data_IF_528481350022
#
_entry.id   IF_528481350022
#
_cell.length_a   1.000
_cell.length_b   1.000
_cell.length_c   1.000
_cell.angle_alpha   90.00
_cell.angle_beta   90.00
_cell.angle_gamma   90.00
#
_symmetry.space_group_name_H-M   'P 1'
#
loop_
_entity.id
_entity.type
_entity.pdbx_description
1 polymer ?
#
# COMPACT_ATOMS: atom_id res chain seq x y z
N UNK A 1 66.33 31.74 -6.10
CA UNK A 1 65.39 33.45 -5.18
C UNK A 1 63.98 32.93 -5.66
N UNK A 2 63.07 32.97 -4.51
CA UNK A 2 61.46 32.82 -4.97
C UNK A 2 61.08 31.60 -4.65
N UNK A 3 61.25 30.94 -3.65
CA UNK A 3 59.93 29.25 -3.30
C UNK A 3 59.36 29.74 -1.85
N UNK A 4 59.31 31.07 -2.00
CA UNK A 4 58.46 31.30 -0.74
C UNK A 4 56.79 31.54 -0.48
N UNK A 5 56.32 31.79 -1.74
CA UNK A 5 55.11 32.20 -1.88
C UNK A 5 53.69 31.88 -1.98
N UNK A 6 54.17 30.47 -2.40
CA UNK A 6 53.23 29.38 -2.77
C UNK A 6 52.47 28.55 -1.75
N UNK A 7 52.56 28.94 -0.30
CA UNK A 7 51.90 28.23 0.82
C UNK A 7 51.09 29.35 1.47
N UNK A 8 50.81 30.52 1.27
CA UNK A 8 50.10 30.99 2.21
C UNK A 8 48.12 31.09 1.15
N UNK A 9 47.92 30.60 0.21
CA UNK A 9 46.40 30.43 0.14
C UNK A 9 46.11 29.18 -0.03
N UNK A 10 46.51 28.12 0.50
CA UNK A 10 45.65 26.38 0.52
C UNK A 10 45.61 26.51 2.30
N UNK A 11 45.53 27.59 2.79
CA UNK A 11 45.23 27.35 4.24
C UNK A 11 43.76 28.02 4.67
N UNK A 12 43.13 29.11 3.35
CA UNK A 12 41.55 29.39 3.57
C UNK A 12 40.87 28.98 3.16
N UNK A 13 40.80 27.96 2.52
CA UNK A 13 40.32 27.21 1.34
C UNK A 13 39.37 25.79 2.42
N UNK A 14 40.60 25.22 3.19
CA UNK A 14 39.99 23.82 3.84
C UNK A 14 39.03 24.24 5.16
N UNK A 15 39.17 25.88 5.13
CA UNK A 15 38.04 25.83 6.85
C UNK A 15 36.12 25.62 5.98
N UNK A 16 36.00 26.33 5.21
CA UNK A 16 34.54 26.37 4.30
C UNK A 16 34.33 25.03 3.83
N UNK A 17 34.96 23.88 3.54
CA UNK A 17 34.56 22.69 3.13
C UNK A 17 34.27 21.72 4.38
N UNK A 18 34.93 22.27 5.74
CA UNK A 18 34.48 21.39 6.99
C UNK A 18 32.92 21.74 7.20
N UNK A 19 32.64 23.04 6.95
CA UNK A 19 31.91 23.19 7.67
C UNK A 19 30.30 23.56 6.86
N UNK A 20 30.42 23.13 5.72
CA UNK A 20 29.24 22.61 4.57
C UNK A 20 29.37 21.39 4.69
N UNK A 21 30.09 20.34 4.76
CA UNK A 21 30.32 18.63 4.90
C UNK A 21 29.30 18.48 6.01
N UNK A 22 29.71 18.96 7.54
CA UNK A 22 28.86 19.13 8.52
C UNK A 22 27.67 19.61 8.38
N UNK A 23 27.31 20.29 8.02
CA UNK A 23 25.61 20.61 7.92
C UNK A 23 24.91 19.67 6.53
N UNK A 24 25.58 18.96 5.62
CA UNK A 24 24.81 17.88 4.82
C UNK A 24 24.79 16.93 5.72
N UNK A 25 25.65 16.35 6.69
CA UNK A 25 25.56 15.27 7.21
C UNK A 25 24.46 15.30 8.20
N UNK A 26 24.06 16.20 9.25
CA UNK A 26 23.37 16.40 10.21
C UNK A 26 21.41 16.24 9.60
N UNK A 27 21.55 16.53 8.01
CA UNK A 27 20.53 16.19 7.19
C UNK A 27 20.37 14.67 6.92
N UNK A 28 21.22 13.88 6.50
CA UNK A 28 21.19 12.40 6.08
C UNK A 28 21.17 11.69 7.43
N UNK A 29 20.92 12.39 8.40
CA UNK A 29 20.52 11.35 9.96
C UNK A 29 19.37 11.33 10.58
N UNK A 30 18.50 12.50 9.87
CA UNK A 30 17.09 12.69 10.65
C UNK A 30 16.04 11.77 9.41
N UNK A 31 16.40 11.96 8.05
CA UNK A 31 15.85 10.88 7.98
C UNK A 31 15.30 9.21 8.00
N UNK A 32 16.70 8.79 8.18
CA UNK A 32 17.24 7.43 9.11
C UNK A 32 15.82 6.96 10.14
N UNK A 33 14.91 7.49 10.65
CA UNK A 33 14.35 7.42 11.60
C UNK A 33 12.91 6.83 11.42
N UNK A 34 12.61 6.62 9.96
CA UNK A 34 11.01 6.13 9.70
C UNK A 34 11.64 5.14 9.17
N UNK A 35 10.99 4.31 10.31
CA UNK A 35 11.51 2.56 10.32
C UNK A 35 10.24 1.60 9.17
N UNK A 36 9.19 2.68 9.15
CA UNK A 36 8.07 1.73 8.74
C UNK A 36 8.06 2.24 6.65
N UNK A 37 8.48 0.80 6.04
CA UNK A 37 8.83 0.77 4.93
C UNK A 37 7.40 0.32 3.73
N UNK A 38 6.37 0.11 4.60
CA UNK A 38 5.33 -0.83 3.74
C UNK A 38 4.19 -0.20 4.95
N UNK A 39 3.17 -0.57 4.31
CA UNK A 39 2.14 -0.64 5.33
C UNK A 39 0.93 -1.61 4.10
N UNK A 40 0.49 -2.78 4.48
CA UNK A 40 -0.50 -3.87 3.56
C UNK A 40 -1.32 -4.25 4.59
N UNK A 41 -2.84 -3.85 4.12
CA UNK A 41 -4.24 -4.62 4.82
C UNK A 41 -4.09 -5.76 4.48
N UNK A 42 -4.72 -6.36 5.81
CA UNK A 42 -4.69 -7.79 5.45
C UNK A 42 -6.46 -8.16 5.94
N UNK A 43 -7.01 -8.73 5.21
CA UNK A 43 -8.67 -8.62 5.31
C UNK A 43 -8.88 -9.87 5.43
N UNK A 44 -10.14 -10.03 6.09
CA UNK A 44 -10.38 -11.25 7.13
C UNK A 44 -11.35 -12.13 6.02
N UNK A 45 -11.68 -13.02 5.61
CA UNK A 45 -12.85 -13.65 4.26
C UNK A 45 -13.25 -14.84 5.55
N UNK A 46 -14.48 -15.61 4.81
CA UNK A 46 -14.95 -16.57 5.01
C UNK A 46 -13.61 -17.99 4.07
N UNK A 47 -13.64 -17.62 3.24
CA UNK A 47 -13.24 -17.99 1.77
C UNK A 47 -12.06 -16.95 0.86
N UNK A 48 -11.34 -17.08 0.64
CA UNK A 48 -10.04 -15.87 -0.27
C UNK A 48 -10.44 -16.66 -1.41
N UNK A 49 -10.94 -17.63 -2.11
CA UNK A 49 -10.97 -17.53 -3.63
C UNK A 49 -11.38 -16.62 -4.30
N UNK A 50 -12.70 -16.29 -3.58
CA UNK A 50 -13.92 -15.15 -4.53
C UNK A 50 -13.03 -13.54 -4.97
N UNK A 51 -12.31 -12.98 -3.43
CA UNK A 51 -11.45 -12.18 -3.43
C UNK A 51 -10.68 -12.35 -4.70
N UNK A 52 -9.55 -13.24 -4.58
CA UNK A 52 -8.36 -13.92 -4.93
C UNK A 52 -8.91 -13.70 -7.07
N UNK A 53 -10.07 -13.59 -7.09
CA UNK A 53 -10.72 -13.83 -8.83
C UNK A 53 -11.43 -12.71 -9.07
N UNK A 54 -11.48 -12.05 -8.15
CA UNK A 54 -11.87 -10.19 -8.39
C UNK A 54 -11.04 -9.71 -8.11
N UNK A 55 -10.01 -9.68 -7.90
CA UNK A 55 -8.66 -9.19 -8.14
C UNK A 55 -8.02 -8.86 -9.01
N UNK A 56 -7.98 -10.56 -9.54
CA UNK A 56 -6.99 -10.69 -10.59
C UNK A 56 -7.39 -10.69 -12.13
N UNK A 57 -9.45 -10.93 -12.19
CA UNK A 57 -9.67 -10.70 -13.59
C UNK A 57 -10.37 -9.43 -13.53
N UNK A 58 -10.61 -8.79 -13.11
CA UNK A 58 -11.09 -7.36 -13.28
C UNK A 58 -9.77 -6.33 -13.39
N UNK A 59 -8.95 -6.27 -12.14
CA UNK A 59 -7.90 -5.54 -12.00
C UNK A 59 -6.46 -6.02 -12.60
N UNK A 60 -6.48 -7.35 -12.62
CA UNK A 60 -5.04 -7.80 -13.45
C UNK A 60 -4.08 -7.49 -11.97
N UNK A 61 -4.58 -8.19 -10.94
CA UNK A 61 -3.53 -8.14 -10.10
C UNK A 61 -3.01 -9.72 -10.11
N UNK A 62 -1.35 -9.74 -9.36
CA UNK A 62 -0.88 -11.08 -9.17
C UNK A 62 -1.12 -11.59 -8.23
N UNK A 63 -1.25 -13.17 -7.94
CA UNK A 63 -1.17 -13.33 -6.55
C UNK A 63 0.50 -13.82 -6.29
N UNK A 64 0.56 -13.37 -4.91
CA UNK A 64 2.31 -13.71 -4.82
C UNK A 64 2.67 -14.44 -3.94
N UNK A 65 1.69 -14.43 -2.87
CA UNK A 65 1.68 -15.94 -1.55
C UNK A 65 0.39 -16.71 -1.33
N UNK A 66 0.64 -17.69 -1.61
CA UNK A 66 -0.38 -18.35 -0.79
C UNK A 66 0.01 -19.44 0.13
N UNK A 67 -0.55 -19.58 0.75
CA UNK A 67 -0.91 -20.45 1.94
C UNK A 67 -1.58 -21.69 2.37
N UNK A 68 -2.02 -23.06 1.85
CA UNK A 68 -2.93 -23.98 1.69
C UNK A 68 -3.53 -24.14 3.19
N UNK A 69 -4.81 -24.41 3.46
CA UNK A 69 -5.64 -24.67 4.23
C UNK A 69 -6.45 -25.72 4.11
N UNK A 70 -5.98 -26.74 4.09
CA UNK A 70 -6.87 -28.28 3.57
C UNK A 70 -6.74 -28.24 2.69
N UNK A 71 -8.06 -28.74 2.11
CA UNK A 71 -8.45 -28.32 0.43
C UNK A 71 -8.81 -27.01 -0.33
N UNK A 72 -8.68 -25.90 0.57
CA UNK A 72 -8.70 -25.00 0.01
C UNK A 72 -7.50 -23.53 0.45
N UNK A 73 -7.62 -22.36 0.10
CA UNK A 73 -6.41 -21.35 0.57
C UNK A 73 -6.84 -20.48 1.56
N UNK A 74 -5.86 -20.56 2.74
CA UNK A 74 -6.22 -20.29 3.86
C UNK A 74 -5.92 -18.37 4.03
N UNK A 75 -4.55 -18.36 3.01
CA UNK A 75 -4.04 -16.78 2.90
C UNK A 75 -3.45 -16.48 1.60
N UNK A 76 -3.79 -15.46 1.26
CA UNK A 76 -2.86 -14.57 0.01
C UNK A 76 -2.54 -13.47 0.11
N UNK A 77 -1.82 -13.06 -0.99
CA UNK A 77 -0.99 -11.77 -0.79
C UNK A 77 -0.78 -11.54 -2.34
N UNK A 78 -1.72 -10.12 -3.17
CA UNK A 78 -1.73 -9.41 -4.19
C UNK A 78 -1.25 -8.56 -4.63
N UNK A 79 -0.72 -8.46 -5.94
CA UNK A 79 0.26 -7.40 -5.84
C UNK A 79 -0.47 -6.84 -7.47
N UNK A 80 0.21 -5.36 -7.27
CA UNK A 80 -0.34 -4.43 -8.62
C UNK A 80 0.64 -3.43 -8.92
N UNK A 81 1.75 -3.35 -9.27
CA UNK A 81 2.66 -2.27 -9.06
C UNK A 81 2.94 -2.09 -7.63
N UNK A 82 2.64 -0.53 -6.91
CA UNK A 82 2.99 -0.50 -5.78
C UNK A 82 2.13 -0.87 -4.33
N UNK A 83 0.84 -1.31 -5.49
CA UNK A 83 -0.50 -1.78 -4.43
C UNK A 83 -0.37 -3.35 -4.16
N UNK A 84 -0.60 -3.49 -2.82
CA UNK A 84 -0.76 -5.04 -2.40
C UNK A 84 -1.74 -5.38 -1.30
N UNK A 85 -2.71 -5.77 -1.49
CA UNK A 85 -3.58 -5.96 -0.54
C UNK A 85 -3.64 -7.82 0.12
N UNK A 86 -3.70 -8.05 1.03
CA UNK A 86 -3.62 -9.83 1.78
C UNK A 86 -4.97 -9.95 2.41
N UNK A 87 -5.10 -11.22 1.69
CA UNK A 87 -6.57 -11.98 2.34
C UNK A 87 -5.99 -12.98 3.37
N UNK A 88 -7.23 -13.36 4.34
CA UNK A 88 -6.83 -14.80 5.36
C UNK A 88 -8.08 -14.93 5.77
N UNK A 89 -8.35 -16.44 5.85
CA UNK A 89 -9.84 -17.37 6.74
C UNK A 89 -9.58 -16.89 7.91
N UNK A 90 -11.11 -16.45 8.39
CA UNK A 90 -10.97 -16.56 9.73
C UNK A 90 -10.16 -17.77 9.99
N UNK A 91 -11.18 -19.54 9.73
CA UNK A 91 -10.63 -20.12 10.34
C UNK A 91 -9.04 -20.54 10.39
N UNK A 92 -8.15 -20.04 8.90
CA UNK A 92 -6.96 -19.81 9.83
C UNK A 92 -6.47 -18.97 10.51
N UNK A 93 -7.05 -18.01 10.70
CA UNK A 93 -6.70 -17.10 11.65
C UNK A 93 -7.07 -17.56 13.48
N UNK A 94 -7.63 -18.66 13.21
CA UNK A 94 -7.89 -19.01 14.35
C UNK A 94 -7.27 -20.82 14.85
N UNK A 95 -6.63 -21.16 13.75
CA UNK A 95 -5.88 -22.62 13.54
C UNK A 95 -5.03 -22.07 14.58
N UNK A 96 -4.13 -21.44 14.78
CA UNK A 96 -3.31 -21.45 15.79
C UNK A 96 -3.60 -20.85 17.08
N UNK A 97 -3.85 -21.70 18.17
CA UNK A 97 -4.45 -21.22 19.79
C UNK A 97 -3.39 -20.31 20.44
N UNK A 98 -2.24 -20.30 20.02
CA UNK A 98 -0.89 -19.82 20.41
C UNK A 98 -1.14 -18.16 19.73
N UNK A 99 -1.33 -17.98 18.63
CA UNK A 99 -2.25 -16.58 18.16
C UNK A 99 -2.73 -15.71 19.00
N UNK A 100 -2.16 -14.72 19.71
CA UNK A 100 -2.85 -13.95 20.65
C UNK A 100 -3.83 -12.86 19.74
N UNK A 101 -3.86 -12.95 18.44
CA UNK A 101 -4.62 -12.06 17.91
C UNK A 101 -6.04 -13.18 17.17
N UNK A 102 -5.79 -14.38 17.41
CA UNK A 102 -7.04 -15.24 17.01
C UNK A 102 -8.11 -14.60 17.67
N UNK A 103 -8.34 -13.95 18.89
CA UNK A 103 -9.82 -13.35 19.30
C UNK A 103 -10.05 -12.05 18.58
N UNK A 104 -9.22 -11.15 18.41
CA UNK A 104 -9.39 -9.73 18.17
C UNK A 104 -9.75 -10.17 16.53
N UNK A 105 -9.96 -10.94 15.83
CA UNK A 105 -10.58 -10.68 14.51
C UNK A 105 -12.11 -10.83 14.37
N UNK A 106 -12.93 -9.81 14.32
CA UNK A 106 -14.28 -9.61 14.15
C UNK A 106 -14.81 -9.59 12.89
N UNK A 107 -16.10 -10.23 12.69
CA UNK A 107 -15.93 -10.53 11.54
C UNK A 107 -17.15 -9.27 11.06
N UNK A 108 -16.59 -8.34 10.44
CA UNK A 108 -17.30 -6.88 10.08
C UNK A 108 -16.32 -6.99 8.69
N UNK A 109 -17.33 -6.05 7.58
CA UNK A 109 -16.48 -5.07 6.67
C UNK A 109 -15.41 -4.36 6.78
N UNK A 110 -14.26 -4.32 5.98
CA UNK A 110 -13.12 -3.14 5.84
C UNK A 110 -13.63 -2.44 4.75
N UNK A 111 -12.92 -0.87 4.64
CA UNK A 111 -13.16 -0.09 3.88
C UNK A 111 -11.36 0.12 3.04
N UNK A 112 -11.30 -0.53 1.56
CA UNK A 112 -10.64 -0.06 1.03
C UNK A 112 -10.45 1.15 0.15
N UNK A 113 -9.95 2.60 0.64
CA UNK A 113 -9.86 3.58 -0.36
C UNK A 113 -8.45 3.25 -1.36
N UNK A 114 -8.75 3.28 -2.67
CA UNK A 114 -8.24 2.98 -3.98
C UNK A 114 -8.21 4.43 -5.02
N UNK A 115 -7.19 5.40 -4.90
CA UNK A 115 -7.24 6.55 -6.09
C UNK A 115 -7.00 5.88 -7.20
N UNK A 116 -7.20 5.95 -8.18
CA UNK A 116 -7.21 5.55 -9.86
C UNK A 116 -6.87 6.59 -10.37
N UNK A 117 -6.31 6.46 -11.89
CA UNK A 117 -6.21 7.68 -12.84
C UNK A 117 -7.62 8.06 -13.48
N UNK A 118 -8.44 6.70 -13.73
CA UNK A 118 -9.92 6.87 -14.52
C UNK A 118 -10.45 6.07 -13.93
N UNK A 119 -11.58 6.57 -13.38
CA UNK A 119 -12.98 5.85 -12.93
C UNK A 119 -13.77 5.52 -13.79
N UNK A 120 -13.98 5.86 -14.90
CA UNK A 120 -14.67 4.97 -15.68
C UNK A 120 -14.08 3.86 -16.55
N UNK A 121 -12.58 3.74 -16.81
CA UNK A 121 -12.05 2.13 -16.97
C UNK A 121 -12.38 1.43 -15.80
N UNK A 122 -12.38 1.80 -14.34
CA UNK A 122 -12.90 1.12 -13.18
C UNK A 122 -13.85 0.94 -13.26
N UNK A 123 -15.05 1.85 -13.55
CA UNK A 123 -16.37 0.69 -13.96
C UNK A 123 -17.20 0.11 -14.53
N UNK A 124 -16.50 -0.24 -16.24
CA UNK A 124 -16.09 -1.09 -17.05
C UNK A 124 -15.51 -2.32 -16.44
N UNK A 125 -14.52 -2.24 -15.81
CA UNK A 125 -14.28 -3.47 -14.96
C UNK A 125 -14.80 -3.78 -14.03
N UNK A 126 -15.49 -3.21 -13.30
CA UNK A 126 -16.48 -3.86 -12.24
C UNK A 126 -17.88 -4.11 -12.84
N UNK A 127 -18.36 -4.01 -14.52
CA UNK A 127 -19.56 -4.70 -14.85
C UNK A 127 -19.95 -5.93 -14.19
N UNK A 128 -20.86 -6.38 -13.45
CA UNK A 128 -21.42 -7.65 -12.63
C UNK A 128 -20.75 -7.56 -11.39
N UNK A 129 -20.37 -7.04 -11.19
CA UNK A 129 -19.81 -6.75 -9.67
C UNK A 129 -21.33 -6.42 -8.71
N UNK A 130 -20.74 -6.06 -7.68
CA UNK A 130 -22.09 -5.60 -6.35
C UNK A 130 -21.89 -4.27 -6.24
N UNK A 131 -22.50 -3.20 -7.05
CA UNK A 131 -21.81 -1.83 -6.94
C UNK A 131 -23.13 -1.03 -5.96
N UNK A 132 -22.64 -0.42 -4.87
CA UNK A 132 -23.32 -0.41 -3.92
C UNK A 132 -23.20 1.12 -4.13
N UNK A 133 -22.75 1.76 -4.84
CA UNK A 133 -22.70 3.47 -5.00
C UNK A 133 -22.19 3.21 -6.58
N UNK A 134 -22.98 4.06 -7.87
CA UNK A 134 -22.47 3.83 -8.75
C UNK A 134 -21.26 5.65 -8.48
N UNK A 135 -20.87 5.61 -9.98
CA UNK A 135 -20.25 6.79 -9.84
C UNK A 135 -20.63 8.38 -9.51
N UNK A 136 -20.44 8.90 -8.75
CA UNK A 136 -20.52 9.95 -8.09
C UNK A 136 -19.56 11.12 -7.82
N UNK A 137 -20.12 12.21 -7.69
CA UNK A 137 -19.25 13.46 -7.46
C UNK A 137 -19.51 13.78 -5.76
N UNK A 138 -18.13 14.02 -5.07
CA UNK A 138 -17.89 14.07 -3.73
C UNK A 138 -17.88 15.73 -3.68
N UNK A 139 -18.12 16.30 -2.10
CA UNK A 139 -17.83 17.76 -2.05
C UNK A 139 -16.60 17.93 -1.71
N UNK A 140 -15.57 17.10 -1.91
CA UNK A 140 -14.00 17.30 -1.87
C UNK A 140 -13.78 17.52 -3.54
N UNK A 141 -14.19 17.22 -4.90
CA UNK A 141 -14.38 17.30 -5.42
C UNK A 141 -13.66 16.00 -6.71
N UNK A 142 -13.45 14.63 -5.89
CA UNK A 142 -13.19 13.58 -6.19
C UNK A 142 -14.65 12.75 -6.77
N UNK A 143 -14.11 12.01 -8.12
CA UNK A 143 -15.41 10.77 -8.26
C UNK A 143 -15.18 9.69 -8.06
N UNK A 144 -16.37 8.86 -7.98
CA UNK A 144 -16.20 7.79 -6.46
C UNK A 144 -16.77 6.88 -7.35
N UNK A 145 -16.49 5.24 -7.12
CA UNK A 145 -17.60 4.27 -7.65
C UNK A 145 -17.21 4.00 -6.07
N UNK A 146 -18.42 3.26 -5.54
CA UNK A 146 -18.18 2.36 -4.14
C UNK A 146 -18.65 0.73 -4.77
N UNK A 147 -17.97 0.29 -4.61
CA UNK A 147 -18.35 -1.54 -4.72
C UNK A 147 -18.51 -2.46 -3.39
N UNK A 148 -18.78 -3.69 -3.07
CA UNK A 148 -18.86 -4.61 -2.64
C UNK A 148 -18.11 -6.09 -3.12
N UNK A 149 -16.66 -6.02 -2.49
CA UNK A 149 -16.15 -7.17 -3.33
C UNK A 149 -16.53 -8.32 -2.40
N UNK A 150 -15.99 -9.92 -3.03
CA UNK A 150 -17.07 -10.87 -3.17
C UNK A 150 -16.60 -11.41 -1.73
N UNK A 151 -15.11 -11.04 -0.80
CA UNK A 151 -14.95 -11.00 0.10
C UNK A 151 -15.77 -10.60 1.49
N UNK A 152 -16.69 -9.52 1.12
CA UNK A 152 -17.44 -9.02 2.11
C UNK A 152 -17.45 -7.34 2.74
N UNK A 153 -15.99 -6.96 1.90
CA UNK A 153 -15.44 -5.71 2.09
C UNK A 153 -15.80 -4.97 0.74
N UNK A 154 -15.63 -3.71 1.31
CA UNK A 154 -15.68 -2.12 0.48
C UNK A 154 -15.10 -1.67 0.30
N UNK A 155 -14.47 -1.37 -1.26
CA UNK A 155 -13.59 -0.53 -1.86
C UNK A 155 -14.22 0.66 -2.28
N UNK A 156 -13.47 1.36 -2.39
CA UNK A 156 -14.26 2.95 -2.47
C UNK A 156 -12.74 3.43 -3.79
N UNK A 157 -12.80 3.19 -4.91
CA UNK A 157 -12.57 4.05 -6.08
C UNK A 157 -12.56 5.59 -6.65
N UNK A 158 -11.38 6.00 -5.97
CA UNK A 158 -11.13 7.77 -6.17
C UNK A 158 -10.70 7.71 -7.46
N UNK A 159 -11.46 8.93 -7.93
CA UNK A 159 -10.68 9.46 -9.26
C UNK A 159 -10.11 11.36 -8.39
N UNK A 160 -8.75 11.45 -7.83
CA UNK A 160 -8.66 12.65 -7.64
C UNK A 160 -8.76 14.05 -8.56
N UNK A 161 -9.47 15.22 -7.81
CA UNK A 161 -9.08 16.29 -9.21
C UNK A 161 -8.01 16.50 -9.23
N UNK A 162 -7.43 16.80 -10.85
CA UNK A 162 -6.33 17.00 -11.27
C UNK A 162 -5.86 18.50 -10.67
N UNK A 163 -4.49 18.57 -9.88
CA UNK A 163 -3.82 19.49 -9.29
C UNK A 163 -3.29 20.85 -10.48
#
# INVERSE_FOLDING_TARGET
MKLRQLFAVAAAAGLALATWTAFTAARTGRERTMMINKSTPVLHVKSVEPSLKFWTERFGFKKTVEVPEGDHLGFIALEKGAVEVMYQTYSGMKADPANPLAHAVEQGPSFLFMEVADINAVAESLKGAEIVQPIHDTFYGSKEIVVKEPGGHFVIFAQMPQR
#
